data_IF_453826408080
#
_entry.id   IF_453826408080
#
_cell.length_a   1.000
_cell.length_b   1.000
_cell.length_c   1.000
_cell.angle_alpha   90.00
_cell.angle_beta   90.00
_cell.angle_gamma   90.00
#
_symmetry.space_group_name_H-M   'P 1'
#
loop_
_entity.id
_entity.type
_entity.pdbx_description
1 polymer ?
#
# COMPACT_ATOMS: atom_id res chain seq x y z
N UNK A 1 -17.06 -2.49 49.87
CA UNK A 1 -16.25 -3.71 49.99
C UNK A 1 -16.30 -4.70 48.58
N UNK A 2 -15.53 -4.30 47.30
CA UNK A 2 -14.92 -5.33 46.53
C UNK A 2 -16.73 -5.88 45.52
N UNK A 3 -16.77 -4.86 45.00
CA UNK A 3 -17.73 -4.51 43.31
C UNK A 3 -16.43 -5.21 42.03
N UNK A 4 -16.16 -6.54 41.95
CA UNK A 4 -15.05 -7.13 41.63
C UNK A 4 -15.94 -7.33 40.62
N UNK A 5 -15.96 -6.53 39.49
CA UNK A 5 -16.14 -6.76 38.26
C UNK A 5 -14.98 -7.04 37.46
N UNK A 6 -15.15 -8.76 38.01
CA UNK A 6 -14.33 -9.78 36.88
C UNK A 6 -14.03 -9.19 35.73
N UNK A 7 -13.14 -8.70 34.76
CA UNK A 7 -13.19 -7.83 33.28
C UNK A 7 -13.23 -9.02 32.73
N UNK A 8 -14.05 -9.81 32.80
CA UNK A 8 -14.56 -11.15 31.22
C UNK A 8 -13.35 -10.99 29.92
N UNK A 9 -11.97 -11.71 30.36
CA UNK A 9 -11.27 -11.19 29.03
C UNK A 9 -12.32 -12.03 27.95
N UNK A 10 -12.04 -10.74 27.14
CA UNK A 10 -13.48 -11.22 25.84
C UNK A 10 -12.25 -12.07 24.84
N UNK A 11 -12.45 -13.19 24.73
CA UNK A 11 -12.01 -14.06 23.05
C UNK A 11 -12.02 -13.35 22.41
N UNK A 12 -12.91 -12.29 22.00
CA UNK A 12 -12.91 -11.33 20.89
C UNK A 12 -11.79 -9.88 21.28
N UNK A 13 -11.29 -9.96 22.09
CA UNK A 13 -10.75 -8.66 21.91
C UNK A 13 -9.31 -9.41 22.23
N UNK A 14 -8.99 -10.66 22.26
CA UNK A 14 -7.93 -11.32 22.42
C UNK A 14 -7.48 -11.28 20.65
N UNK A 15 -8.34 -11.61 20.02
CA UNK A 15 -8.32 -12.13 18.43
C UNK A 15 -8.16 -10.77 18.01
N UNK A 16 -8.71 -10.13 18.20
CA UNK A 16 -8.39 -8.85 17.39
C UNK A 16 -6.68 -8.36 18.08
N UNK A 17 -6.26 -8.24 18.98
CA UNK A 17 -4.75 -7.79 19.28
C UNK A 17 -3.71 -9.21 18.84
N UNK A 18 -3.90 -10.35 18.38
CA UNK A 18 -3.51 -11.46 18.24
C UNK A 18 -3.27 -11.28 16.21
N UNK A 19 -4.34 -10.50 15.79
CA UNK A 19 -4.58 -10.35 14.56
C UNK A 19 -3.42 -9.31 13.89
N UNK A 20 -3.89 -7.93 14.98
CA UNK A 20 -2.78 -6.87 15.06
C UNK A 20 -1.41 -7.47 14.64
N UNK A 21 -1.19 -7.92 15.96
CA UNK A 21 0.44 -7.91 16.02
C UNK A 21 0.51 -9.00 15.36
N UNK A 22 -0.12 -9.76 14.56
CA UNK A 22 0.61 -10.76 13.55
C UNK A 22 0.54 -10.05 12.49
N UNK A 23 -0.36 -9.14 12.13
CA UNK A 23 -0.05 -8.26 10.89
C UNK A 23 0.81 -7.53 10.85
N UNK A 24 1.31 -7.12 12.22
CA UNK A 24 2.72 -6.06 12.07
C UNK A 24 4.11 -6.69 12.49
N UNK A 25 3.61 -7.65 12.45
CA UNK A 25 5.03 -8.92 12.78
C UNK A 25 5.46 -9.46 11.09
N UNK A 26 4.20 -9.71 10.78
CA UNK A 26 4.21 -10.36 9.08
C UNK A 26 5.01 -9.10 8.58
N UNK A 27 4.47 -7.36 8.47
CA UNK A 27 5.03 -6.54 7.73
C UNK A 27 6.24 -6.19 8.03
N UNK A 28 6.84 -6.54 9.13
CA UNK A 28 8.16 -6.67 9.09
C UNK A 28 9.29 -7.44 8.74
N UNK A 29 8.70 -8.82 8.95
CA UNK A 29 9.49 -9.69 8.04
C UNK A 29 9.03 -10.07 6.63
N UNK A 30 8.35 -9.51 5.90
CA UNK A 30 7.69 -9.59 4.51
C UNK A 30 8.53 -9.63 3.62
N UNK A 31 9.76 -8.96 3.41
CA UNK A 31 10.41 -8.17 2.72
C UNK A 31 12.13 -9.20 2.41
N UNK A 32 11.80 -10.33 3.57
CA UNK A 32 12.61 -11.66 3.62
C UNK A 32 12.13 -12.56 3.30
N UNK A 33 11.16 -12.61 3.17
CA UNK A 33 9.96 -13.84 2.76
C UNK A 33 10.00 -14.25 1.63
N UNK A 34 10.38 -15.53 1.22
CA UNK A 34 10.56 -16.17 -0.10
C UNK A 34 9.78 -17.29 0.52
N UNK A 35 8.84 -17.24 -0.61
CA UNK A 35 7.58 -18.59 -0.58
C UNK A 35 7.82 -19.71 -1.35
N UNK A 36 8.85 -19.94 -2.14
CA UNK A 36 9.25 -21.00 -2.61
C UNK A 36 9.62 -22.25 -1.78
N UNK A 37 10.01 -21.61 -0.26
CA UNK A 37 10.49 -22.75 0.73
C UNK A 37 9.74 -23.17 1.30
N UNK A 38 8.33 -22.47 1.30
CA UNK A 38 7.17 -23.10 2.36
C UNK A 38 6.20 -24.12 1.36
N UNK A 39 5.33 -24.44 2.34
CA UNK A 39 4.35 -25.64 1.82
C UNK A 39 3.25 -24.62 1.25
N UNK A 40 2.83 -24.87 0.02
CA UNK A 40 1.72 -24.23 -0.97
C UNK A 40 0.36 -23.85 -0.21
N UNK A 41 0.23 -25.06 0.75
CA UNK A 41 -1.16 -24.85 1.24
C UNK A 41 -0.93 -23.41 2.39
N UNK A 42 0.21 -23.11 3.11
CA UNK A 42 -0.22 -22.07 3.94
C UNK A 42 0.13 -20.64 3.20
N UNK A 43 0.60 -20.84 2.30
CA UNK A 43 1.37 -19.89 1.01
C UNK A 43 0.07 -19.54 0.63
N UNK A 44 -1.05 -20.36 0.65
CA UNK A 44 -2.04 -20.10 -0.05
C UNK A 44 -2.76 -19.36 0.82
N UNK A 45 -2.97 -20.30 2.05
CA UNK A 45 -4.22 -19.62 3.20
C UNK A 45 -3.94 -17.94 3.82
N UNK A 46 -1.98 -17.81 3.51
CA UNK A 46 -1.34 -16.20 3.89
C UNK A 46 -1.75 -15.61 2.41
N UNK A 47 -1.76 -15.42 1.37
CA UNK A 47 -2.10 -14.81 1.01
C UNK A 47 -3.52 -14.22 0.24
N UNK A 48 -4.56 -15.49 0.43
CA UNK A 48 -5.82 -15.25 0.44
C UNK A 48 -6.39 -14.46 1.88
N UNK A 49 -5.31 -14.76 2.74
CA UNK A 49 -5.91 -13.67 4.12
C UNK A 49 -5.51 -12.36 3.79
N UNK A 50 -4.88 -12.31 3.09
CA UNK A 50 -3.86 -10.56 3.05
C UNK A 50 -5.08 -10.13 1.83
N UNK A 51 -4.93 -11.08 0.49
CA UNK A 51 -6.01 -10.12 -0.60
C UNK A 51 -7.27 -10.44 -0.03
N UNK A 52 -7.79 -10.72 1.22
CA UNK A 52 -9.00 -10.46 1.81
C UNK A 52 -8.90 -9.38 2.53
N UNK A 53 -8.24 -9.00 3.28
CA UNK A 53 -8.06 -7.93 4.18
C UNK A 53 -7.72 -6.67 3.53
N UNK A 54 -6.99 -7.21 2.15
CA UNK A 54 -6.93 -5.84 1.14
C UNK A 54 -7.90 -5.03 0.34
N UNK A 55 -8.47 -6.06 0.36
CA UNK A 55 -10.32 -5.97 -0.09
C UNK A 55 -11.34 -5.74 0.39
N UNK A 56 -11.42 -6.00 1.89
CA UNK A 56 -12.51 -5.67 2.54
C UNK A 56 -13.01 -4.42 2.93
N UNK A 57 -14.33 -3.88 2.54
CA UNK A 57 -14.66 -2.87 3.07
C UNK A 57 -15.40 -2.72 3.94
N UNK A 58 -15.31 -3.73 5.51
CA UNK A 58 -15.64 -3.78 6.55
C UNK A 58 -15.31 -2.58 7.57
N UNK A 59 -15.55 -1.72 8.04
CA UNK A 59 -15.77 -0.44 8.93
C UNK A 59 -14.60 -0.85 10.30
N UNK A 60 -14.71 -2.39 10.35
CA UNK A 60 -13.52 -2.98 11.31
C UNK A 60 -12.26 -3.42 10.84
N UNK A 61 -12.02 -2.96 9.53
CA UNK A 61 -10.65 -3.19 8.81
C UNK A 61 -10.69 -2.18 8.42
N UNK A 62 -11.18 -1.05 7.87
CA UNK A 62 -10.94 0.59 7.92
C UNK A 62 -10.40 1.27 8.46
N UNK A 63 -11.31 1.47 9.93
CA UNK A 63 -10.68 1.47 11.04
C UNK A 63 -9.72 1.47 11.78
N UNK A 64 -8.92 2.47 12.10
CA UNK A 64 -7.97 2.59 12.89
C UNK A 64 -7.45 1.28 13.77
N UNK A 65 -6.83 0.45 14.34
CA UNK A 65 -6.53 -0.50 15.23
C UNK A 65 -6.38 0.26 16.46
N UNK A 66 -6.68 -0.38 17.65
CA UNK A 66 -7.75 0.24 18.61
C UNK A 66 -6.31 1.08 19.04
N UNK A 67 -5.23 0.63 18.81
CA UNK A 67 -3.79 1.05 19.69
C UNK A 67 -3.16 1.51 18.52
N UNK A 68 -3.17 1.49 17.52
CA UNK A 68 -2.58 2.59 16.21
C UNK A 68 -3.11 2.98 15.44
N UNK A 69 -2.80 4.37 14.80
CA UNK A 69 -3.62 4.82 13.49
C UNK A 69 -3.45 4.11 12.61
N UNK A 70 -3.30 2.95 12.48
CA UNK A 70 -2.97 2.40 10.92
C UNK A 70 -4.04 1.47 10.99
N UNK A 71 -4.95 1.26 9.30
CA UNK A 71 -5.25 0.43 8.96
C UNK A 71 -5.38 -1.04 8.80
N UNK A 72 -5.85 -2.32 9.42
CA UNK A 72 -5.67 -3.66 8.59
C UNK A 72 -5.26 -3.74 7.29
N UNK A 73 -6.17 -3.24 6.18
CA UNK A 73 -6.22 -2.74 4.38
C UNK A 73 -4.60 -2.18 4.86
N UNK A 74 -4.15 -1.19 5.35
CA UNK A 74 -3.02 -0.22 5.48
C UNK A 74 -1.68 -1.72 5.05
N UNK A 75 -1.87 -1.89 6.38
CA UNK A 75 -0.64 -3.17 6.92
C UNK A 75 -0.37 -4.36 5.64
N UNK A 76 -2.18 -4.79 5.04
CA UNK A 76 -2.17 -5.61 4.26
C UNK A 76 -1.50 -5.49 2.87
N UNK A 77 -1.56 -4.65 2.72
CA UNK A 77 -1.09 -3.74 0.88
C UNK A 77 0.07 -3.56 1.74
N UNK A 78 0.74 -3.32 2.76
CA UNK A 78 2.38 -2.78 2.97
C UNK A 78 3.01 -4.38 3.17
N UNK A 79 2.26 -5.29 3.36
CA UNK A 79 2.76 -6.65 3.29
C UNK A 79 2.73 -7.33 1.58
N UNK A 80 1.94 -7.00 1.04
CA UNK A 80 1.68 -7.52 -0.47
C UNK A 80 2.83 -6.92 -1.23
N UNK A 81 2.99 -5.40 -1.11
CA UNK A 81 4.32 -4.61 -1.48
C UNK A 81 5.42 -4.86 -0.85
N UNK A 82 5.76 -5.33 0.08
CA UNK A 82 6.96 -5.71 0.40
C UNK A 82 6.99 -7.36 -0.23
N UNK A 83 6.35 -8.35 -0.14
CA UNK A 83 6.47 -9.42 -1.09
C UNK A 83 6.64 -9.07 -2.04
N UNK A 84 6.36 -8.37 -2.59
CA UNK A 84 6.51 -8.05 -3.75
C UNK A 84 7.66 -7.65 -4.69
N UNK A 85 9.05 -7.42 -3.52
CA UNK A 85 10.33 -7.40 -3.86
C UNK A 85 10.58 -8.53 -4.39
N UNK A 86 9.81 -10.02 -3.88
CA UNK A 86 10.74 -11.29 -4.98
C UNK A 86 9.84 -11.48 -6.25
N UNK A 87 10.36 -11.39 -7.43
CA UNK A 87 8.91 -11.52 -8.09
C UNK A 87 8.47 -13.00 -7.78
N UNK A 88 9.19 -14.53 -7.60
CA UNK A 88 9.12 -15.57 -7.33
C UNK A 88 7.60 -15.46 -6.33
N UNK A 89 7.68 -14.66 -5.63
CA UNK A 89 5.94 -14.49 -4.55
C UNK A 89 5.19 -13.64 -5.48
N UNK A 90 5.26 -12.79 -6.56
CA UNK A 90 3.93 -12.34 -7.59
C UNK A 90 3.57 -13.91 -8.22
N UNK A 91 3.99 -14.43 -8.54
CA UNK A 91 4.13 -15.50 -9.30
C UNK A 91 2.56 -16.33 -8.36
N UNK A 92 3.17 -16.75 -7.18
CA UNK A 92 2.04 -17.39 -5.53
C UNK A 92 1.01 -16.81 -5.58
N UNK A 93 1.21 -15.39 -5.60
CA UNK A 93 0.29 -13.94 -5.64
C UNK A 93 -0.76 -13.99 -6.49
N UNK A 94 -0.17 -14.24 -8.16
CA UNK A 94 -1.46 -14.21 -8.78
C UNK A 94 -2.06 -15.44 -9.51
N UNK A 95 -1.60 -16.69 -8.63
CA UNK A 95 -2.02 -17.95 -8.80
C UNK A 95 -2.83 -18.34 -7.98
N UNK A 96 -3.35 -17.39 -7.24
CA UNK A 96 -4.30 -17.51 -6.18
C UNK A 96 -5.84 -17.78 -6.91
N UNK A 97 -6.89 -18.35 -6.75
CA UNK A 97 -8.06 -18.60 -7.52
C UNK A 97 -9.25 -17.57 -7.25
N UNK A 98 -8.62 -16.78 -6.50
CA UNK A 98 -9.88 -15.21 -6.33
C UNK A 98 -9.98 -14.21 -7.11
N UNK A 99 -9.87 -14.26 -8.36
CA UNK A 99 -9.60 -13.45 -9.90
C UNK A 99 -10.05 -12.22 -9.48
N UNK A 100 -11.31 -12.01 -8.90
CA UNK A 100 -12.47 -10.76 -8.02
C UNK A 100 -11.17 -10.16 -7.51
N UNK A 101 -10.30 -10.61 -6.11
CA UNK A 101 -10.48 -9.99 -4.47
C UNK A 101 -8.68 -9.31 -5.78
N UNK A 102 -8.20 -9.92 -6.81
CA UNK A 102 -7.11 -9.30 -7.57
C UNK A 102 -7.92 -8.18 -8.14
N UNK A 103 -9.06 -7.90 -8.99
CA UNK A 103 -9.55 -7.07 -9.41
C UNK A 103 -9.56 -5.95 -8.22
N UNK A 104 -10.67 -6.79 -7.44
CA UNK A 104 -10.66 -5.15 -6.33
C UNK A 104 -9.65 -4.76 -5.43
N UNK A 105 -8.57 -5.65 -5.69
CA UNK A 105 -7.27 -4.88 -4.94
C UNK A 105 -7.07 -3.83 -5.92
N UNK A 106 -7.08 -3.88 -7.32
CA UNK A 106 -6.49 -2.69 -8.71
C UNK A 106 -7.24 -2.12 -8.33
N UNK A 107 -8.61 -1.87 -8.08
CA UNK A 107 -10.00 -0.30 -7.97
C UNK A 107 -9.16 -0.11 -6.24
N UNK A 108 -8.26 -0.75 -5.62
CA UNK A 108 -8.17 -0.28 -4.35
C UNK A 108 -6.40 0.89 -4.38
N UNK A 109 -5.95 0.07 -5.39
CA UNK A 109 -4.35 0.68 -5.65
C UNK A 109 -4.65 1.69 -6.66
N UNK A 110 -5.58 1.94 -7.15
CA UNK A 110 -6.17 3.41 -7.96
C UNK A 110 -6.83 4.38 -7.44
N UNK A 111 -7.60 3.65 -6.15
CA UNK A 111 -8.12 5.07 -5.63
C UNK A 111 -6.77 5.41 -4.89
N UNK A 112 -6.15 4.49 -4.17
CA UNK A 112 -4.38 5.34 -3.24
C UNK A 112 -3.65 6.37 -4.21
N UNK A 113 -3.49 5.73 -5.92
CA UNK A 113 -2.98 7.21 -6.42
C UNK A 113 -3.83 8.75 -6.15
N UNK A 114 -4.92 8.60 -5.73
CA UNK A 114 -5.26 9.54 -6.00
C UNK A 114 -5.47 10.57 -4.69
N UNK A 115 -4.10 10.85 -4.11
CA UNK A 115 -4.34 12.01 -2.99
C UNK A 115 -5.03 12.79 -2.76
N UNK A 116 -5.54 13.87 -3.90
CA UNK A 116 -6.70 14.68 -3.76
C UNK A 116 -7.91 14.29 -3.15
N UNK A 117 -8.45 13.18 -3.85
CA UNK A 117 -10.03 12.64 -3.19
C UNK A 117 -10.29 12.45 -1.98
N UNK A 118 -9.13 11.28 -1.60
CA UNK A 118 -8.28 11.06 0.25
C UNK A 118 -9.09 12.15 1.15
N UNK A 119 -8.64 13.09 0.86
CA UNK A 119 -8.20 14.48 1.50
C UNK A 119 -9.80 14.93 0.89
N UNK A 120 -10.49 15.24 0.21
CA UNK A 120 -11.78 16.02 0.18
C UNK A 120 -13.08 14.86 0.63
N UNK A 121 -12.74 13.42 1.04
CA UNK A 121 -13.81 12.92 2.38
C UNK A 121 -13.47 13.66 3.40
N UNK A 122 -12.67 14.17 3.99
CA UNK A 122 -12.22 14.56 5.47
C UNK A 122 -13.28 15.71 5.89
N UNK A 123 -14.52 16.14 5.22
CA UNK A 123 -15.88 16.19 6.12
C UNK A 123 -16.71 14.81 6.48
N UNK A 124 -16.40 14.54 6.05
CA UNK A 124 -17.43 13.15 5.97
C UNK A 124 -16.76 11.40 6.53
N UNK A 125 -15.54 11.29 6.55
CA UNK A 125 -14.99 9.80 6.52
C UNK A 125 -14.28 9.56 7.95
N UNK A 126 -14.61 8.85 8.62
CA UNK A 126 -13.70 7.98 9.66
C UNK A 126 -12.40 8.06 9.74
N UNK A 127 -11.81 8.15 8.51
CA UNK A 127 -10.13 7.79 8.47
C UNK A 127 -9.73 9.54 8.51
N UNK A 128 -8.78 9.44 9.55
CA UNK A 128 -8.10 11.26 9.63
C UNK A 128 -6.65 10.78 9.39
N UNK A 129 -6.38 10.45 7.72
CA UNK A 129 -5.33 10.15 7.25
C UNK A 129 -3.91 11.58 7.16
N UNK A 130 -3.25 11.64 7.77
CA UNK A 130 -2.52 12.47 7.42
C UNK A 130 -1.57 12.83 6.52
N UNK A 131 -1.57 14.06 5.63
CA UNK A 131 -0.73 14.20 4.29
C UNK A 131 0.36 13.06 3.61
N UNK A 132 0.87 13.18 5.07
CA UNK A 132 2.35 12.07 4.60
C UNK A 132 1.56 11.06 5.05
N UNK A 133 0.80 10.25 5.39
CA UNK A 133 -0.01 9.06 5.10
C UNK A 133 -0.17 8.62 3.37
N UNK A 134 -0.88 9.18 3.63
CA UNK A 134 -2.05 9.18 1.79
C UNK A 134 -0.39 9.61 0.61
N UNK A 135 0.32 10.26 1.15
CA UNK A 135 1.27 10.37 0.29
C UNK A 135 2.52 8.50 0.04
N UNK A 136 2.74 7.76 1.43
CA UNK A 136 3.46 6.75 1.10
C UNK A 136 2.52 5.78 0.95
N UNK A 137 0.74 5.57 0.99
CA UNK A 137 0.08 4.98 0.62
C UNK A 137 0.21 4.74 -1.23
N UNK A 138 0.23 6.08 -1.81
CA UNK A 138 0.48 6.32 -3.15
C UNK A 138 1.71 5.42 -3.54
N UNK A 139 2.82 5.84 -2.72
CA UNK A 139 3.80 4.51 -2.86
C UNK A 139 4.00 3.34 -3.15
N UNK A 140 3.42 2.79 -2.09
CA UNK A 140 3.07 1.26 -1.84
C UNK A 140 1.63 0.76 -3.25
N UNK A 141 0.62 1.39 -3.69
CA UNK A 141 0.37 1.65 -4.69
C UNK A 141 1.23 1.35 -5.84
N UNK A 142 1.95 2.32 -6.31
CA UNK A 142 2.77 2.51 -7.42
C UNK A 142 4.07 1.17 -7.53
N UNK A 143 4.20 0.86 -6.32
CA UNK A 143 5.25 -0.45 -6.65
C UNK A 143 4.28 -1.68 -6.54
N UNK A 144 3.42 -1.46 -5.94
CA UNK A 144 2.93 -2.93 -5.92
C UNK A 144 2.11 -3.21 -7.67
N UNK A 145 1.62 -1.91 -8.00
CA UNK A 145 1.12 -2.21 -9.82
C UNK A 145 2.38 -2.07 -10.32
N UNK A 146 3.44 -1.95 -10.35
CA UNK A 146 4.44 -2.13 -11.11
C UNK A 146 5.23 -3.81 -11.09
N UNK A 147 5.16 -4.57 -9.77
CA UNK A 147 5.15 -5.60 -9.58
C UNK A 147 4.06 -6.61 -10.09
N UNK A 148 3.00 -6.40 -10.17
CA UNK A 148 1.97 -6.78 -10.55
C UNK A 148 1.58 -6.56 -12.12
N UNK A 149 2.03 -6.04 -12.76
CA UNK A 149 2.28 -5.30 -14.16
C UNK A 149 3.57 -5.85 -14.74
N UNK A 150 4.68 -6.33 -14.23
CA UNK A 150 6.19 -6.66 -14.67
C UNK A 150 5.36 -8.74 -14.73
N UNK A 151 4.39 -8.87 -13.75
CA UNK A 151 4.44 -10.55 -13.44
C UNK A 151 3.50 -11.11 -14.58
N UNK A 152 2.19 -10.08 -15.15
CA UNK A 152 1.59 -10.51 -16.12
C UNK A 152 1.24 -9.11 -17.37
N UNK A 153 1.42 -9.39 -18.44
CA UNK A 153 0.97 -8.36 -19.27
C UNK A 153 -0.84 -8.32 -19.39
N UNK A 154 -1.28 -9.15 -19.08
CA UNK A 154 -2.72 -9.36 -18.60
C UNK A 154 -3.55 -8.21 -17.95
N UNK A 155 -2.89 -7.95 -16.83
CA UNK A 155 -2.92 -7.57 -15.54
C UNK A 155 -2.73 -5.97 -16.11
N UNK A 156 -1.79 -5.53 -16.99
CA UNK A 156 -1.63 -4.46 -17.33
C UNK A 156 -2.93 -3.94 -18.36
N UNK A 157 -3.85 -4.98 -19.01
CA UNK A 157 -4.73 -4.61 -19.64
C UNK A 157 -5.67 -4.55 -18.99
N UNK A 158 -5.75 -5.04 -17.80
CA UNK A 158 -6.91 -4.85 -16.56
C UNK A 158 -7.07 -3.91 -15.98
N UNK A 159 -5.51 -3.04 -15.44
CA UNK A 159 -5.61 -2.11 -15.04
C UNK A 159 -5.42 -0.59 -15.94
N UNK A 160 -5.50 -0.97 -17.33
CA UNK A 160 -5.78 0.41 -18.04
C UNK A 160 -7.11 0.31 -18.54
N UNK A 161 -8.06 -0.83 -18.80
CA UNK A 161 -8.96 -0.67 -18.47
C UNK A 161 -10.11 0.42 -17.27
N UNK A 162 -9.03 -0.02 -16.33
CA UNK A 162 -9.79 0.85 -14.73
C UNK A 162 -9.89 2.28 -15.17
N UNK A 163 -10.95 3.23 -14.89
CA UNK A 163 -11.27 4.40 -14.97
C UNK A 163 -10.17 4.90 -14.20
N UNK A 164 -9.94 6.63 -15.38
CA UNK A 164 -8.85 7.52 -14.60
C UNK A 164 -7.45 6.71 -14.43
N UNK A 165 -6.92 5.61 -14.08
CA UNK A 165 -5.79 4.95 -13.51
C UNK A 165 -4.85 5.26 -14.76
N UNK A 166 -4.77 5.70 -15.62
CA UNK A 166 -3.59 6.20 -16.51
C UNK A 166 -3.60 7.69 -16.59
N UNK A 167 -4.88 8.58 -16.24
CA UNK A 167 -4.69 9.56 -16.14
C UNK A 167 -4.32 10.50 -14.62
N UNK A 168 -4.27 9.13 -13.32
CA UNK A 168 -3.82 9.46 -12.28
C UNK A 168 -1.97 9.36 -12.10
N UNK A 169 -1.59 8.34 -13.05
CA UNK A 169 -0.54 8.01 -12.86
C UNK A 169 0.35 9.04 -14.07
N UNK A 170 -0.35 9.56 -15.02
CA UNK A 170 0.59 10.64 -15.72
C UNK A 170 0.78 12.39 -14.77
N UNK A 171 -0.54 12.45 -14.43
CA UNK A 171 -0.62 13.67 -13.00
C UNK A 171 0.38 13.38 -12.12
N UNK A 172 0.77 12.11 -11.37
CA UNK A 172 1.38 11.60 -10.91
C UNK A 172 3.31 12.53 -11.23
N UNK A 173 3.38 12.11 -12.18
CA UNK A 173 4.82 12.47 -12.78
C UNK A 173 4.49 13.72 -13.08
N UNK A 174 3.61 14.75 -13.20
CA UNK A 174 3.22 16.47 -13.75
C UNK A 174 3.71 16.38 -12.51
N UNK A 175 2.69 16.45 -11.48
CA UNK A 175 3.20 17.23 -10.14
C UNK A 175 4.68 16.79 -9.83
N UNK A 176 5.33 15.25 -10.10
CA UNK A 176 6.85 15.50 -9.72
C UNK A 176 7.69 16.39 -10.46
N UNK A 177 7.36 16.55 -11.94
CA UNK A 177 8.08 17.38 -12.80
C UNK A 177 8.06 18.96 -12.24
N UNK A 178 6.60 19.29 -11.97
CA UNK A 178 6.26 20.35 -11.58
C UNK A 178 6.73 20.82 -10.34
N UNK A 179 6.89 20.17 -9.04
CA UNK A 179 7.89 20.53 -7.81
C UNK A 179 9.55 20.41 -7.84
N UNK A 180 10.32 19.61 -9.03
CA UNK A 180 11.20 19.72 -9.43
C UNK A 180 11.61 21.17 -10.13
N UNK A 181 11.10 21.79 -10.94
CA UNK A 181 10.76 22.70 -11.67
C UNK A 181 11.14 24.03 -10.67
N UNK A 182 9.86 23.87 -9.50
CA UNK A 182 9.49 24.81 -8.55
C UNK A 182 11.30 25.04 -7.80
N UNK A 183 11.77 23.76 -7.07
CA UNK A 183 13.06 23.61 -6.43
C UNK A 183 14.22 24.19 -7.06
N UNK A 184 14.70 23.93 -8.58
CA UNK A 184 15.46 24.27 -9.50
C UNK A 184 15.34 26.05 -9.64
N UNK A 185 14.27 26.24 -9.66
CA UNK A 185 13.71 28.12 -9.72
C UNK A 185 14.39 28.32 -8.59
N UNK A 186 13.89 27.96 -6.97
CA UNK A 186 14.26 28.52 -6.26
C UNK A 186 15.59 28.34 -5.56
N UNK A 187 16.65 27.43 -5.91
CA UNK A 187 17.48 27.05 -5.49
C UNK A 187 18.80 26.58 -6.23
N UNK A 188 18.42 26.62 -7.32
CA UNK A 188 19.38 26.29 -8.82
C UNK A 188 19.43 24.69 -8.96
N UNK A 189 19.68 24.63 -9.66
CA UNK A 189 19.75 23.09 -10.68
C UNK A 189 20.94 22.12 -10.09
N UNK A 190 21.95 22.69 -9.44
CA UNK A 190 22.90 22.04 -8.51
C UNK A 190 22.82 21.43 -7.19
N UNK A 191 22.05 22.39 -6.80
CA UNK A 191 21.40 22.07 -4.98
C UNK A 191 20.85 20.92 -5.16
N UNK A 192 19.70 21.11 -6.82
CA UNK A 192 18.42 19.94 -6.43
C UNK A 192 19.47 18.26 -7.22
N UNK A 193 20.12 18.75 -7.81
CA UNK A 193 21.07 17.47 -8.42
C UNK A 193 21.75 16.79 -7.24
N UNK A 194 22.58 17.51 -6.10
CA UNK A 194 22.72 16.90 -4.92
C UNK A 194 22.07 16.59 -4.02
N UNK A 195 21.03 16.84 -3.76
CA UNK A 195 19.92 16.52 -3.59
C UNK A 195 19.23 15.26 -3.71
N UNK A 196 18.88 15.20 -5.34
CA UNK A 196 18.65 13.94 -5.81
C UNK A 196 19.74 12.40 -5.44
N UNK A 197 20.98 12.89 -5.55
CA UNK A 197 21.75 11.93 -5.19
C UNK A 197 22.24 11.36 -3.84
N UNK A 198 21.97 12.41 -3.33
CA UNK A 198 22.37 11.92 -1.76
C UNK A 198 20.71 11.70 -0.73
N UNK A 199 19.35 11.03 -1.67
CA UNK A 199 18.27 10.49 -0.98
C UNK A 199 17.67 11.61 -0.66
N UNK A 200 17.94 12.76 -0.17
CA UNK A 200 17.32 13.94 0.69
C UNK A 200 16.10 14.38 0.10
N UNK A 201 16.09 14.51 -1.02
CA UNK A 201 14.54 14.24 -2.05
C UNK A 201 13.08 14.02 -1.31
N UNK A 202 13.25 12.85 -0.24
CA UNK A 202 12.13 12.54 -0.03
C UNK A 202 11.01 13.15 1.03
N UNK A 203 11.73 14.21 1.66
CA UNK A 203 11.05 15.20 2.82
C UNK A 203 10.86 16.84 2.23
N UNK A 204 10.85 16.69 0.54
CA UNK A 204 10.60 17.78 0.28
C UNK A 204 10.10 17.30 -1.26
N UNK A 205 10.22 16.57 -1.67
CA UNK A 205 9.31 15.88 -2.92
C UNK A 205 7.99 15.35 -2.32
N UNK A 206 7.78 14.64 -1.08
CA UNK A 206 7.23 13.81 -0.75
C UNK A 206 7.05 12.43 -1.91
N UNK A 207 8.30 12.20 -2.72
CA UNK A 207 8.50 10.87 -3.40
C UNK A 207 9.71 10.69 -3.46
N UNK A 208 10.54 9.89 -4.10
CA UNK A 208 11.57 9.81 -5.19
C UNK A 208 12.08 9.09 -6.27
N UNK A 209 12.86 9.49 -6.87
CA UNK A 209 13.51 9.05 -8.17
C UNK A 209 12.94 7.71 -8.95
N UNK A 210 13.56 6.74 -7.45
CA UNK A 210 13.06 5.53 -7.67
C UNK A 210 11.39 5.41 -8.12
N UNK A 211 10.66 5.87 -7.70
CA UNK A 211 9.40 5.78 -7.37
C UNK A 211 8.45 6.28 -8.99
N UNK A 212 9.28 7.36 -9.13
CA UNK A 212 9.31 7.81 -10.86
C UNK A 212 9.41 6.85 -12.11
N UNK A 213 10.77 6.04 -11.96
CA UNK A 213 11.18 5.30 -12.31
C UNK A 213 9.99 3.69 -12.45
N UNK A 214 9.81 3.75 -11.38
CA UNK A 214 8.71 2.58 -11.12
C UNK A 214 7.16 2.74 -11.68
N UNK A 215 7.13 4.21 -11.48
CA UNK A 215 5.69 4.34 -12.32
C UNK A 215 6.04 4.43 -14.15
N UNK A 216 6.93 4.97 -14.57
CA UNK A 216 7.60 5.05 -15.89
C UNK A 216 7.40 3.32 -16.23
N UNK A 217 7.79 2.70 -15.59
CA UNK A 217 7.89 1.27 -16.07
C UNK A 217 6.42 0.55 -15.81
N UNK A 218 5.22 1.04 -15.65
CA UNK A 218 3.85 0.63 -15.44
C UNK A 218 3.31 1.22 -16.81
#
# INVERSE_FOLDING_TARGET
NENQNTSSFSLSECLVNIRENTLVTLTNIASVLIFDTYDSYLINQLINGLLYWSTCYSNEIIDSLQSSYISIQHLSIEILTKLSVHDMNMDFILATPSFYCIISLFHILTNWLNVDNMNNNISNSYINLTRSQAYIQREFAIVLLNALIRCDSNVAHIIAHIPYTISLLINFLEDYEKKTLELITRYGSDYVLNLINNQETEQILFTTNDMCNNMCNI
#
